data_IF_790338288164
#
_entry.id   IF_790338288164
#
_cell.length_a   1.000
_cell.length_b   1.000
_cell.length_c   1.000
_cell.angle_alpha   90.00
_cell.angle_beta   90.00
_cell.angle_gamma   90.00
#
_symmetry.space_group_name_H-M   'P 1'
#
loop_
_entity.id
_entity.type
_entity.pdbx_description
1 polymer ?
#
# COMPACT_ATOMS: atom_id res chain seq x y z
N UNK A 1 -14.03 33.13 29.17
CA UNK A 1 -13.06 32.52 30.24
C UNK A 1 -13.71 30.59 30.45
N UNK A 2 -12.82 29.71 29.57
CA UNK A 2 -13.03 28.44 29.77
C UNK A 2 -11.83 27.37 30.11
N UNK A 3 -11.81 26.63 31.08
CA UNK A 3 -10.15 26.91 31.11
C UNK A 3 -10.05 24.77 30.47
N UNK A 4 -8.97 25.36 30.25
CA UNK A 4 -8.07 23.83 29.36
C UNK A 4 -7.27 23.46 30.59
N UNK A 5 -8.28 22.26 30.65
CA UNK A 5 -7.28 20.97 31.51
C UNK A 5 -5.97 20.32 31.61
N UNK A 6 -5.03 20.91 31.36
CA UNK A 6 -3.65 20.38 31.47
C UNK A 6 -3.72 18.99 31.95
N UNK A 7 -4.08 18.20 31.59
CA UNK A 7 -4.03 16.32 31.66
C UNK A 7 -2.06 16.53 31.96
N UNK A 8 -1.79 16.51 33.41
CA UNK A 8 -0.44 16.18 33.94
C UNK A 8 -0.39 14.96 33.27
N UNK A 9 0.85 14.64 32.46
CA UNK A 9 0.88 13.21 32.79
C UNK A 9 1.40 13.25 33.73
N UNK A 10 1.17 11.87 34.23
CA UNK A 10 2.25 11.27 35.64
C UNK A 10 3.17 10.73 34.94
N UNK A 11 4.62 11.62 35.29
CA UNK A 11 5.80 11.06 35.51
C UNK A 11 5.88 9.93 35.89
N UNK A 12 6.09 8.79 35.50
CA UNK A 12 6.20 7.39 36.11
C UNK A 12 7.66 7.63 36.75
N UNK A 13 7.91 8.33 37.76
CA UNK A 13 9.61 8.20 38.02
C UNK A 13 10.33 6.47 38.43
N UNK A 14 10.61 6.14 37.29
CA UNK A 14 11.48 4.99 37.23
C UNK A 14 12.23 5.08 38.00
N UNK A 15 12.32 4.62 39.26
CA UNK A 15 13.66 4.24 40.41
C UNK A 15 14.58 4.48 39.52
N UNK A 16 15.56 5.39 39.72
CA UNK A 16 17.30 5.03 39.32
C UNK A 16 17.60 4.36 40.06
N UNK A 17 17.51 2.89 39.98
CA UNK A 17 18.93 2.38 39.91
C UNK A 17 19.88 2.68 40.51
N UNK A 18 20.57 2.35 41.77
CA UNK A 18 22.23 2.57 41.79
C UNK A 18 22.75 2.33 40.61
N UNK A 19 23.83 3.15 40.19
CA UNK A 19 24.63 3.10 39.15
C UNK A 19 25.04 2.19 38.91
N UNK A 20 25.08 0.28 38.43
CA UNK A 20 25.51 -0.18 38.41
C UNK A 20 25.23 -0.68 37.15
N UNK A 21 26.68 -0.99 36.12
CA UNK A 21 26.55 -1.43 34.76
C UNK A 21 26.05 -2.98 35.03
N UNK A 22 24.92 -2.78 33.77
CA UNK A 22 24.86 -4.32 33.60
C UNK A 22 25.09 -5.03 32.46
N UNK A 23 26.03 -5.93 33.21
CA UNK A 23 27.25 -6.65 31.91
C UNK A 23 26.17 -7.35 31.13
N UNK A 24 24.83 -7.95 31.34
CA UNK A 24 24.41 -9.05 30.68
C UNK A 24 23.74 -8.25 29.39
N UNK A 25 23.04 -7.03 29.70
CA UNK A 25 22.69 -6.18 28.68
C UNK A 25 23.65 -5.45 27.86
N UNK A 26 24.86 -5.08 28.50
CA UNK A 26 26.05 -4.80 27.57
C UNK A 26 26.20 -5.87 26.57
N UNK A 27 26.33 -7.11 26.86
CA UNK A 27 26.53 -8.28 26.48
C UNK A 27 25.34 -8.58 25.52
N UNK A 28 24.46 -8.37 25.20
CA UNK A 28 23.12 -8.55 24.54
C UNK A 28 23.37 -7.23 23.64
N UNK A 29 23.49 -6.10 23.95
CA UNK A 29 23.68 -4.96 22.68
C UNK A 29 24.99 -5.24 22.07
N UNK A 30 26.11 -5.88 22.36
CA UNK A 30 27.11 -6.16 21.89
C UNK A 30 27.29 -7.72 20.94
N UNK A 31 26.05 -8.57 20.89
CA UNK A 31 25.76 -9.51 20.49
C UNK A 31 25.14 -9.11 19.57
N UNK A 32 24.08 -7.97 19.45
CA UNK A 32 23.05 -7.51 18.18
C UNK A 32 24.22 -7.18 17.24
N UNK A 33 25.40 -6.10 17.60
CA UNK A 33 26.17 -5.37 16.70
C UNK A 33 26.98 -6.28 16.29
N UNK A 34 27.43 -7.47 16.97
CA UNK A 34 28.48 -8.25 16.09
C UNK A 34 27.65 -9.44 15.15
N UNK A 35 26.85 -9.92 15.31
CA UNK A 35 25.94 -10.34 14.52
C UNK A 35 25.13 -10.13 13.43
N UNK A 36 25.02 -8.50 13.66
CA UNK A 36 24.53 -7.93 12.45
C UNK A 36 25.13 -7.04 10.91
N UNK A 37 25.51 -7.67 10.51
CA UNK A 37 26.56 -6.75 9.34
C UNK A 37 25.04 -6.39 8.41
N UNK A 38 25.58 -5.59 8.09
CA UNK A 38 24.78 -4.31 7.19
C UNK A 38 24.15 -3.82 8.47
N UNK A 39 24.51 -2.79 9.35
CA UNK A 39 23.54 -2.04 10.17
C UNK A 39 23.47 -0.48 9.40
N UNK A 40 22.41 0.10 9.60
CA UNK A 40 22.32 1.25 9.05
C UNK A 40 22.87 2.05 10.02
N UNK A 41 23.55 3.21 9.52
CA UNK A 41 24.39 4.33 10.12
C UNK A 41 23.16 4.67 11.23
N UNK A 42 21.85 4.92 11.53
CA UNK A 42 21.22 4.96 12.69
C UNK A 42 21.43 4.38 13.32
N UNK A 43 21.18 2.60 13.34
CA UNK A 43 20.91 1.61 14.31
C UNK A 43 22.51 1.52 15.04
N UNK A 44 23.42 1.86 14.06
CA UNK A 44 24.79 1.76 15.27
C UNK A 44 25.18 2.89 16.02
N UNK A 45 24.38 3.95 15.71
CA UNK A 45 24.74 4.91 16.74
C UNK A 45 23.34 4.74 17.90
N UNK A 46 22.41 4.44 17.16
CA UNK A 46 21.36 3.67 18.34
C UNK A 46 21.69 3.12 19.78
N UNK A 47 22.67 2.03 18.63
CA UNK A 47 22.61 0.10 19.79
C UNK A 47 24.14 0.92 20.47
N UNK A 48 25.27 1.93 20.11
CA UNK A 48 26.08 2.64 20.93
C UNK A 48 25.57 3.60 21.80
N UNK A 49 24.83 4.36 21.39
CA UNK A 49 24.15 4.72 22.59
C UNK A 49 23.40 4.18 24.01
N UNK A 50 22.74 2.77 23.50
CA UNK A 50 21.93 1.98 24.60
C UNK A 50 23.10 1.42 25.30
N UNK A 51 24.23 1.05 24.33
CA UNK A 51 25.62 0.37 25.18
C UNK A 51 26.18 1.60 26.25
N UNK A 52 26.01 2.67 25.87
CA UNK A 52 26.14 3.55 27.26
C UNK A 52 25.25 3.90 27.95
N UNK A 53 24.18 3.87 27.78
CA UNK A 53 23.37 3.48 29.17
C UNK A 53 23.15 2.76 29.79
N UNK A 54 23.35 1.36 29.32
CA UNK A 54 23.84 0.21 29.40
C UNK A 54 24.37 0.46 31.13
N UNK A 55 26.13 1.32 30.35
CA UNK A 55 27.04 1.15 31.27
C UNK A 55 26.71 2.37 32.86
N UNK A 56 26.28 3.49 32.15
CA UNK A 56 26.35 4.90 33.14
C UNK A 56 24.52 4.27 34.17
N UNK A 57 23.86 3.42 33.69
CA UNK A 57 22.61 3.33 34.79
C UNK A 57 22.26 1.94 34.76
N UNK A 58 22.69 0.83 33.73
CA UNK A 58 22.05 -0.33 34.38
C UNK A 58 21.00 -0.89 33.37
N UNK A 59 19.99 -0.06 32.75
CA UNK A 59 18.93 -0.37 32.53
C UNK A 59 18.72 0.85 30.92
N UNK A 60 17.50 0.00 30.46
CA UNK A 60 16.61 0.83 29.71
C UNK A 60 15.60 1.02 29.70
N UNK A 61 14.78 2.25 29.12
CA UNK A 61 13.64 2.52 29.34
C UNK A 61 12.81 1.83 28.32
N UNK A 62 11.51 1.02 28.48
CA UNK A 62 10.46 0.78 27.86
C UNK A 62 10.40 0.58 26.64
N UNK A 63 10.69 2.61 25.56
CA UNK A 63 10.50 2.31 24.22
C UNK A 63 12.02 1.98 23.67
N UNK A 64 13.20 2.02 24.40
CA UNK A 64 14.98 1.86 23.90
C UNK A 64 14.60 0.27 23.91
N UNK A 65 14.14 -0.85 25.03
CA UNK A 65 13.84 -1.86 24.96
C UNK A 65 13.11 -2.49 23.84
N UNK A 66 12.26 -2.12 23.55
CA UNK A 66 10.96 -2.23 22.59
C UNK A 66 12.04 -2.41 20.68
N UNK A 67 12.60 -1.19 20.70
CA UNK A 67 13.42 -1.04 19.71
C UNK A 67 14.15 -1.65 19.81
N UNK A 68 15.19 -2.07 20.49
CA UNK A 68 16.44 -2.99 20.57
C UNK A 68 15.49 -4.19 20.09
N UNK A 69 14.90 -4.73 20.83
CA UNK A 69 13.64 -6.27 19.95
C UNK A 69 13.52 -6.16 18.53
N UNK A 70 12.68 -4.75 18.10
CA UNK A 70 12.77 -4.97 16.52
C UNK A 70 13.74 -4.59 16.07
N UNK A 71 14.66 -4.05 16.55
CA UNK A 71 16.48 -4.42 15.50
C UNK A 71 16.56 -5.71 15.84
N UNK A 72 16.86 -6.37 16.72
CA UNK A 72 17.08 -7.78 16.90
C UNK A 72 16.07 -8.52 16.06
N UNK A 73 14.95 -8.79 16.21
CA UNK A 73 13.62 -9.74 15.55
C UNK A 73 14.05 -9.42 13.49
N UNK A 74 14.33 -7.95 13.29
CA UNK A 74 14.58 -8.08 11.70
C UNK A 74 16.12 -8.29 11.93
N UNK A 75 17.19 -8.43 12.44
CA UNK A 75 18.03 -9.08 12.26
C UNK A 75 18.43 -10.54 12.63
N UNK A 76 17.56 -10.92 12.92
CA UNK A 76 17.57 -12.67 12.74
C UNK A 76 18.20 -13.85 11.31
N UNK A 77 19.04 -14.42 11.60
CA UNK A 77 19.44 -15.18 10.43
C UNK A 77 17.89 -15.58 9.72
N UNK A 78 16.99 -15.92 10.04
CA UNK A 78 15.83 -16.80 9.58
C UNK A 78 14.82 -15.30 9.10
N UNK A 79 14.74 -14.20 9.42
CA UNK A 79 14.25 -12.99 9.35
C UNK A 79 14.78 -12.59 7.80
N UNK A 80 16.53 -12.55 7.62
CA UNK A 80 16.85 -12.46 7.16
C UNK A 80 17.32 -12.89 5.51
N UNK A 81 17.24 -14.19 6.25
CA UNK A 81 16.94 -15.70 4.97
C UNK A 81 15.46 -15.35 4.78
N UNK A 82 14.38 -15.03 5.29
CA UNK A 82 13.36 -15.04 4.53
C UNK A 82 12.96 -13.61 3.88
N UNK A 83 13.75 -12.71 4.06
CA UNK A 83 13.74 -11.70 2.89
C UNK A 83 14.28 -11.67 2.07
N UNK A 84 15.54 -12.68 2.15
CA UNK A 84 16.31 -12.83 0.72
C UNK A 84 15.63 -13.88 -0.36
N UNK A 85 15.02 -14.51 0.47
CA UNK A 85 14.21 -15.70 -0.01
C UNK A 85 13.11 -15.05 -0.92
N UNK A 86 11.98 -14.24 -0.55
CA UNK A 86 11.43 -13.49 -1.00
C UNK A 86 11.69 -12.35 -2.40
N UNK A 87 12.65 -11.87 -1.83
CA UNK A 87 13.35 -10.72 -2.72
C UNK A 87 14.02 -11.69 -4.53
N UNK A 88 13.87 -13.02 -3.96
CA UNK A 88 14.61 -13.53 -5.26
C UNK A 88 13.74 -14.67 -6.05
N UNK A 89 12.54 -14.24 -5.02
CA UNK A 89 11.01 -14.96 -5.47
C UNK A 89 10.00 -13.79 -5.96
N UNK A 90 10.46 -12.11 -6.02
CA UNK A 90 9.86 -11.68 -5.96
C UNK A 90 9.77 -11.61 -8.29
N UNK A 91 8.53 -12.06 -8.75
CA UNK A 91 8.46 -12.25 -10.27
C UNK A 91 7.81 -10.60 -10.88
N UNK A 92 8.03 -10.87 -12.04
CA UNK A 92 7.67 -9.85 -13.37
C UNK A 92 6.21 -10.09 -12.81
N UNK A 93 5.50 -10.88 -13.00
CA UNK A 93 4.41 -11.08 -12.57
C UNK A 93 3.18 -10.23 -11.06
N UNK A 94 4.53 -10.91 -10.00
CA UNK A 94 4.10 -10.01 -8.88
C UNK A 94 4.50 -8.22 -9.30
N UNK A 95 5.33 -7.95 -9.67
CA UNK A 95 5.54 -6.94 -10.24
C UNK A 95 4.24 -5.75 -11.12
N UNK A 96 4.18 -6.63 -11.55
CA UNK A 96 2.93 -6.57 -12.48
C UNK A 96 1.73 -5.57 -11.26
N UNK A 97 1.43 -6.61 -10.86
CA UNK A 97 0.15 -6.82 -10.36
C UNK A 97 0.59 -5.97 -8.62
N UNK A 98 1.53 -5.26 -8.30
CA UNK A 98 1.76 -4.34 -7.39
C UNK A 98 1.79 -3.10 -8.12
N UNK A 99 1.99 -2.72 -9.69
CA UNK A 99 1.76 -1.88 -10.25
C UNK A 99 0.17 -1.68 -10.38
N UNK A 100 -0.44 -2.64 -10.63
CA UNK A 100 -1.70 -2.18 -10.73
C UNK A 100 -2.45 -1.39 -8.88
N UNK A 101 -2.02 -2.26 -7.93
CA UNK A 101 -2.33 -2.11 -7.28
C UNK A 101 -2.15 -0.41 -6.58
N UNK A 102 -0.90 -0.38 -7.02
CA UNK A 102 -0.27 1.24 -6.76
C UNK A 102 -1.33 2.04 -7.65
N UNK A 103 -1.30 2.07 -8.76
CA UNK A 103 -2.15 2.90 -9.65
C UNK A 103 -3.64 3.05 -9.13
N UNK A 104 -4.41 2.28 -8.20
CA UNK A 104 -5.13 1.76 -7.72
C UNK A 104 -5.64 2.63 -6.45
N UNK A 105 -4.41 2.80 -5.66
CA UNK A 105 -4.16 3.41 -4.49
C UNK A 105 -4.28 4.88 -4.13
N UNK A 106 -3.56 5.18 -5.69
CA UNK A 106 -3.33 6.73 -6.14
C UNK A 106 -4.23 7.53 -6.58
N UNK A 107 -5.25 6.61 -7.21
CA UNK A 107 -6.64 6.99 -7.73
C UNK A 107 -7.81 6.91 -6.43
N UNK A 108 -7.34 6.14 -5.68
CA UNK A 108 -8.79 6.19 -4.47
C UNK A 108 -7.51 6.34 -2.98
N UNK A 109 -7.61 7.52 -2.66
CA UNK A 109 -6.71 8.04 -1.13
C UNK A 109 -7.75 7.46 -0.28
N UNK A 110 -7.34 7.36 1.06
CA UNK A 110 -6.11 7.44 1.61
C UNK A 110 -5.10 6.60 1.73
N UNK A 111 -5.42 5.75 0.57
CA UNK A 111 -4.75 4.15 1.95
C UNK A 111 -2.92 4.01 0.77
N UNK A 112 -2.26 3.35 1.38
CA UNK A 112 -0.92 3.44 0.70
C UNK A 112 0.05 4.33 0.05
N UNK A 113 -0.63 5.43 0.33
CA UNK A 113 -0.26 6.10 -0.99
C UNK A 113 1.24 6.52 -1.22
N UNK A 114 2.07 6.72 -0.08
CA UNK A 114 3.78 6.76 -0.19
C UNK A 114 4.03 5.86 -1.24
N UNK A 115 3.95 4.33 -0.29
CA UNK A 115 3.70 3.00 -0.80
C UNK A 115 3.78 2.75 -2.55
N UNK A 116 2.68 3.16 -2.77
CA UNK A 116 2.33 3.18 -4.62
C UNK A 116 3.36 4.55 -4.84
N UNK A 117 2.98 5.86 -4.24
CA UNK A 117 3.97 6.46 -5.48
C UNK A 117 5.52 5.81 -5.64
N UNK A 118 6.58 5.03 -4.24
CA UNK A 118 7.27 4.21 -4.58
C UNK A 118 7.73 3.31 -5.61
N UNK A 119 6.54 2.51 -5.88
CA UNK A 119 6.51 1.39 -6.81
C UNK A 119 6.49 2.26 -8.49
N UNK A 120 5.71 3.16 -8.06
CA UNK A 120 5.41 3.74 -9.70
C UNK A 120 6.77 4.58 -10.04
N UNK A 121 7.64 5.23 -9.02
CA UNK A 121 8.86 5.76 -9.19
C UNK A 121 9.81 5.17 -9.36
N UNK A 122 10.09 3.75 -9.11
CA UNK A 122 11.40 3.33 -8.64
C UNK A 122 11.06 1.67 -9.29
N UNK A 123 11.31 1.17 -11.06
CA UNK A 123 11.57 0.39 -11.38
C UNK A 123 11.96 -1.05 -10.89
N UNK A 124 12.58 -0.49 -9.97
CA UNK A 124 13.88 -1.71 -9.21
C UNK A 124 13.15 -1.96 -7.88
N UNK A 125 12.25 -1.48 -7.38
CA UNK A 125 11.42 -1.34 -5.89
C UNK A 125 10.69 -2.93 -6.13
N UNK A 126 11.60 -2.98 -4.57
CA UNK A 126 11.29 -4.81 -4.27
C UNK A 126 10.45 -4.64 -2.81
N UNK A 127 8.82 -4.53 -2.56
CA UNK A 127 7.98 -4.18 -1.46
C UNK A 127 8.67 -5.16 -0.45
N UNK A 128 8.49 -5.05 0.74
CA UNK A 128 8.49 -6.25 1.84
C UNK A 128 7.41 -7.18 1.55
N UNK A 129 7.06 -8.06 1.74
CA UNK A 129 6.55 -9.69 1.87
C UNK A 129 4.93 -9.09 2.42
N UNK A 130 5.28 -8.75 3.68
CA UNK A 130 4.53 -7.85 4.37
C UNK A 130 3.33 -7.13 3.35
N UNK A 131 4.27 -6.13 2.77
CA UNK A 131 3.44 -4.81 2.24
C UNK A 131 3.11 -5.05 0.97
N UNK A 132 3.49 -6.45 0.38
CA UNK A 132 2.97 -6.56 -1.34
C UNK A 132 1.19 -7.67 -0.56
N UNK A 133 1.41 -8.19 0.19
CA UNK A 133 0.35 -9.05 0.91
C UNK A 133 -0.79 -7.90 1.59
N UNK A 134 -0.26 -6.83 2.05
CA UNK A 134 -1.34 -5.50 2.17
C UNK A 134 -1.81 -4.84 1.32
N UNK A 135 -0.76 -4.46 0.07
CA UNK A 135 -1.30 -3.76 -1.36
C UNK A 135 -1.78 -4.78 -2.08
N UNK A 136 -1.95 -6.32 -2.60
CA UNK A 136 -2.21 -7.13 -3.37
C UNK A 136 -3.09 -8.02 -3.15
N UNK A 137 -2.94 -8.57 -2.06
CA UNK A 137 -3.94 -9.59 -1.75
C UNK A 137 -5.07 -9.29 -0.98
N UNK A 138 -5.61 -7.95 -0.82
CA UNK A 138 -6.62 -7.71 -0.33
C UNK A 138 -7.74 -7.80 -1.22
N UNK A 139 -9.13 -7.95 -0.86
CA UNK A 139 -10.59 -8.44 -1.60
C UNK A 139 -10.97 -7.46 -2.65
N UNK A 140 -10.38 -6.00 -2.21
CA UNK A 140 -10.41 -4.89 -3.76
C UNK A 140 -9.30 -5.06 -4.65
N UNK A 141 -8.45 -5.27 -4.28
CA UNK A 141 -7.46 -5.49 -5.81
C UNK A 141 -7.74 -6.54 -6.31
N UNK A 142 -7.56 -7.46 -5.72
CA UNK A 142 -8.75 -8.59 -5.90
C UNK A 142 -9.17 -8.51 -7.08
N UNK A 143 -10.48 -7.75 -6.39
CA UNK A 143 -11.46 -7.64 -7.97
C UNK A 143 -10.83 -6.75 -9.14
N UNK A 144 -10.02 -5.72 -8.81
CA UNK A 144 -9.34 -4.88 -9.62
C UNK A 144 -8.46 -5.97 -10.54
N UNK A 145 -7.59 -6.72 -9.80
CA UNK A 145 -7.00 -7.38 -11.30
C UNK A 145 -7.82 -8.59 -12.33
N UNK A 146 -9.06 -9.00 -11.39
CA UNK A 146 -10.16 -9.97 -12.11
C UNK A 146 -10.71 -8.87 -13.22
N UNK A 147 -11.31 -7.28 -13.14
CA UNK A 147 -11.25 -6.66 -13.84
C UNK A 147 -10.71 -6.33 -15.34
N UNK A 148 -9.16 -5.99 -14.70
CA UNK A 148 -8.32 -5.79 -15.70
C UNK A 148 -8.11 -6.79 -16.44
N UNK A 149 -7.98 -8.23 -15.92
CA UNK A 149 -7.86 -9.30 -16.49
C UNK A 149 -8.61 -9.69 -17.62
N UNK A 150 -10.08 -9.20 -17.13
CA UNK A 150 -11.34 -9.93 -18.08
C UNK A 150 -11.20 -9.44 -19.23
N UNK A 151 -11.84 -10.54 -20.39
CA UNK A 151 -12.04 -10.14 -21.53
C UNK A 151 -13.23 -9.05 -22.06
N UNK A 152 -13.08 -7.59 -22.54
CA UNK A 152 -14.03 -7.15 -22.77
C UNK A 152 -15.13 -7.58 -23.41
N UNK A 153 -16.41 -6.87 -22.27
CA UNK A 153 -17.85 -7.49 -22.65
C UNK A 153 -18.08 -7.23 -24.40
N UNK A 154 -17.79 -5.56 -24.63
CA UNK A 154 -17.91 -4.84 -25.65
C UNK A 154 -17.25 -5.15 -26.42
N UNK A 155 -16.66 -5.31 -27.37
CA UNK A 155 -15.79 -5.29 -28.40
C UNK A 155 -15.98 -3.92 -29.12
N UNK A 156 -14.45 -3.35 -29.30
CA UNK A 156 -14.55 -1.71 -30.20
C UNK A 156 -15.09 -1.86 -31.18
N UNK A 157 -16.17 -0.85 -31.74
CA UNK A 157 -16.82 -0.99 -32.96
C UNK A 157 -18.27 -1.17 -32.70
N UNK A 158 -18.30 -1.80 -31.66
CA UNK A 158 -19.85 -2.36 -31.80
C UNK A 158 -20.76 -1.23 -30.96
N UNK A 159 -22.16 -1.75 -30.74
CA UNK A 159 -23.30 -0.42 -30.62
C UNK A 159 -24.14 -1.36 -28.74
N UNK A 160 -23.56 -0.20 -27.64
CA UNK A 160 -24.23 -0.64 -26.24
C UNK A 160 -24.88 0.46 -26.19
N UNK A 161 -25.55 -0.31 -25.32
CA UNK A 161 -27.34 1.08 -24.41
C UNK A 161 -26.38 1.30 -22.70
N UNK A 162 -26.23 2.55 -22.69
CA UNK A 162 -26.44 2.89 -21.70
C UNK A 162 -27.66 2.81 -20.51
N UNK A 163 -27.60 1.82 -19.38
CA UNK A 163 -28.36 1.84 -18.34
C UNK A 163 -29.07 2.93 -18.08
N UNK A 164 -30.35 2.76 -17.87
CA UNK A 164 -30.78 3.78 -17.03
C UNK A 164 -30.31 4.35 -15.33
N UNK A 165 -29.81 3.31 -14.75
CA UNK A 165 -29.67 3.11 -13.30
C UNK A 165 -28.08 3.36 -13.22
N UNK A 166 -27.43 3.93 -14.26
CA UNK A 166 -26.20 4.43 -14.82
C UNK A 166 -25.92 5.53 -13.60
N UNK A 167 -24.55 5.51 -12.96
CA UNK A 167 -24.90 6.11 -11.01
C UNK A 167 -23.79 7.38 -12.00
N UNK A 168 -23.61 8.30 -11.33
CA UNK A 168 -22.92 10.03 -11.06
C UNK A 168 -21.86 9.17 -10.55
N UNK A 169 -21.02 8.45 -10.98
CA UNK A 169 -19.42 8.90 -10.44
C UNK A 169 -18.88 10.27 -10.85
N UNK A 170 -17.83 10.54 -10.68
CA UNK A 170 -16.99 11.55 -10.86
C UNK A 170 -17.07 12.36 -12.49
N UNK A 171 -17.18 10.91 -12.86
CA UNK A 171 -17.58 11.15 -14.62
C UNK A 171 -19.22 11.70 -14.77
N UNK A 172 -19.37 12.29 -14.46
CA UNK A 172 -20.90 12.88 -14.40
C UNK A 172 -21.46 13.21 -15.78
N UNK A 173 -21.01 12.83 -16.87
CA UNK A 173 -21.62 12.65 -18.16
C UNK A 173 -22.10 11.50 -18.32
N UNK A 174 -22.40 10.04 -17.83
CA UNK A 174 -22.84 9.28 -18.54
C UNK A 174 -24.37 9.24 -18.30
N UNK A 175 -24.44 10.05 -16.97
CA UNK A 175 -26.14 9.77 -17.14
C UNK A 175 -26.81 10.98 -17.77
N UNK A 176 -26.24 11.83 -18.26
CA UNK A 176 -27.20 12.89 -19.38
C UNK A 176 -27.17 11.85 -20.81
N UNK A 177 -26.85 10.73 -21.15
CA UNK A 177 -26.80 9.45 -21.72
C UNK A 177 -27.83 8.32 -21.66
N UNK A 178 -28.21 8.05 -20.00
CA UNK A 178 -29.03 7.41 -19.82
C UNK A 178 -30.03 6.60 -20.55
N UNK A 179 -30.38 5.74 -20.96
CA UNK A 179 -30.54 4.48 -22.54
C UNK A 179 -30.57 5.37 -23.59
N UNK A 180 -29.18 5.83 -24.45
CA UNK A 180 -28.80 6.11 -25.02
C UNK A 180 -28.05 5.05 -25.71
N UNK A 181 -28.01 5.03 -27.00
CA UNK A 181 -27.21 4.10 -27.41
C UNK A 181 -26.08 5.04 -27.98
N UNK A 182 -24.96 3.92 -27.84
CA UNK A 182 -23.47 4.35 -27.81
C UNK A 182 -23.01 3.23 -28.61
N UNK A 183 -21.58 3.77 -29.21
CA UNK A 183 -20.68 3.29 -29.98
C UNK A 183 -19.44 2.84 -29.33
N UNK A 184 -18.81 1.53 -28.53
CA UNK A 184 -17.45 1.67 -28.14
C UNK A 184 -16.39 1.88 -29.10
N UNK A 185 -15.62 2.46 -28.73
CA UNK A 185 -14.60 3.73 -28.95
C UNK A 185 -13.18 2.90 -28.91
N UNK A 186 -12.74 2.86 -27.46
CA UNK A 186 -11.46 2.36 -26.96
C UNK A 186 -11.74 1.85 -25.60
N UNK A 187 -10.55 1.26 -25.25
CA UNK A 187 -10.80 1.09 -24.09
C UNK A 187 -8.87 1.82 -23.25
N UNK A 188 -9.55 2.74 -22.21
CA UNK A 188 -8.15 3.15 -22.33
C UNK A 188 -7.52 3.08 -21.18
N UNK A 189 -5.88 3.19 -21.05
CA UNK A 189 -5.07 2.92 -20.09
C UNK A 189 -5.36 3.68 -18.96
N UNK A 190 -6.46 2.86 -18.22
CA UNK A 190 -6.41 3.30 -16.56
C UNK A 190 -6.59 1.97 -15.98
N UNK A 191 -6.71 1.98 -14.59
CA UNK A 191 -6.71 0.86 -13.67
C UNK A 191 -8.41 0.77 -13.54
N UNK A 192 -8.84 -0.03 -13.28
CA UNK A 192 -10.34 -0.55 -12.78
C UNK A 192 -10.56 -0.42 -11.51
N UNK A 193 -11.98 0.38 -10.86
CA UNK A 193 -12.44 -0.20 -10.13
C UNK A 193 -12.21 -1.63 -9.44
N UNK A 194 -12.79 -1.71 -8.01
CA UNK A 194 -13.02 -3.41 -7.28
C UNK A 194 -14.71 -3.66 -7.31
N UNK A 195 -15.38 -2.37 -8.07
CA UNK A 195 -16.77 -3.20 -8.50
C UNK A 195 -16.77 -4.30 -10.05
N UNK A 196 -17.62 -4.98 -9.60
CA UNK A 196 -17.82 -5.93 -11.07
C UNK A 196 -18.07 -4.71 -11.95
N UNK A 197 -17.42 -5.11 -13.12
CA UNK A 197 -17.59 -4.46 -14.28
C UNK A 197 -17.16 -3.53 -14.46
N UNK A 198 -16.32 -2.73 -13.55
CA UNK A 198 -15.85 -1.21 -13.35
C UNK A 198 -14.59 -0.69 -14.32
N UNK A 199 -14.71 -1.50 -15.40
CA UNK A 199 -13.75 -1.39 -16.41
C UNK A 199 -13.92 0.00 -17.03
N UNK A 200 -13.04 1.01 -17.14
CA UNK A 200 -13.05 1.52 -17.92
C UNK A 200 -13.19 1.85 -19.26
N UNK A 201 -13.60 2.44 -20.41
CA UNK A 201 -14.18 2.25 -21.66
C UNK A 201 -14.75 3.41 -22.11
N UNK A 202 -14.12 3.85 -23.38
CA UNK A 202 -14.64 5.07 -24.19
C UNK A 202 -15.70 4.92 -24.91
N UNK A 203 -17.04 5.74 -24.96
CA UNK A 203 -18.47 5.58 -25.85
C UNK A 203 -18.25 6.81 -26.85
N UNK A 204 -19.09 6.76 -27.79
CA UNK A 204 -19.64 7.56 -28.44
C UNK A 204 -20.63 7.55 -28.64
N UNK A 205 -21.92 8.49 -27.84
CA UNK A 205 -23.39 8.93 -27.84
C UNK A 205 -23.85 9.24 -29.31
N UNK A 206 -24.39 8.14 -29.59
CA UNK A 206 -25.41 8.68 -30.58
C UNK A 206 -26.07 9.94 -30.71
N UNK A 207 -25.96 10.42 -31.64
CA UNK A 207 -26.49 12.06 -32.09
C UNK A 207 -25.54 13.02 -31.19
N UNK A 208 -23.88 12.80 -31.52
CA UNK A 208 -23.03 13.79 -30.55
C UNK A 208 -21.98 13.29 -31.35
N UNK A 209 -21.19 14.60 -30.99
CA UNK A 209 -19.48 14.29 -31.62
C UNK A 209 -18.72 14.05 -30.45
N UNK A 210 -18.86 14.30 -29.28
CA UNK A 210 -18.41 14.36 -28.28
C UNK A 210 -18.51 12.66 -27.48
N UNK A 211 -17.16 12.41 -27.18
CA UNK A 211 -16.29 10.83 -26.56
C UNK A 211 -16.67 11.39 -25.09
N UNK A 212 -17.19 9.83 -24.52
CA UNK A 212 -17.56 10.03 -23.26
C UNK A 212 -16.95 8.72 -22.58
N UNK A 213 -16.60 8.88 -21.41
CA UNK A 213 -15.84 8.09 -20.68
C UNK A 213 -17.03 7.51 -19.31
N UNK A 214 -16.84 5.73 -19.17
CA UNK A 214 -17.74 5.20 -18.45
C UNK A 214 -17.07 4.27 -18.12
N UNK A 215 -18.10 3.27 -17.57
CA UNK A 215 -16.89 1.43 -17.00
C UNK A 215 -18.47 0.80 -17.74
N UNK A 216 -18.18 -0.38 -18.06
CA UNK A 216 -18.55 -1.55 -18.88
C UNK A 216 -20.46 -2.22 -17.61
N UNK A 217 -19.94 -1.88 -16.53
CA UNK A 217 -20.92 -2.10 -15.70
C UNK A 217 -22.07 -1.49 -16.02
N UNK A 218 -22.11 -0.24 -16.41
CA UNK A 218 -23.31 1.04 -16.99
C UNK A 218 -23.80 0.67 -18.03
N UNK A 219 -23.26 -0.41 -19.11
CA UNK A 219 -23.46 -0.52 -20.21
C UNK A 219 -24.65 -1.80 -19.88
N UNK A 220 -25.14 -1.81 -21.35
CA UNK A 220 -26.08 -3.41 -21.53
C UNK A 220 -26.15 -3.52 -23.10
N UNK A 221 -26.18 -4.88 -23.53
CA UNK A 221 -26.22 -4.85 -24.88
C UNK A 221 -27.42 -4.33 -25.52
N UNK A 222 -27.09 -3.72 -26.74
CA UNK A 222 -27.83 -3.33 -27.71
C UNK A 222 -29.06 -4.08 -27.98
N UNK A 223 -30.64 -3.41 -27.30
CA UNK A 223 -31.62 -4.29 -28.52
C UNK A 223 -31.70 -3.90 -29.71
N UNK A 224 -31.49 -4.67 -30.42
CA UNK A 224 -31.94 -4.79 -31.96
C UNK A 224 -32.98 -4.72 -31.68
#
# INVERSE_FOLDING_TARGET
MSYYRRQNSSRTSHSRSNGRANPELIARIEKTIINSSGLSEWEENFLGSLKDSAKRYGSLTGRQEQTLQRIEKNRDPAAQAARKIWNENYTDEMREKMTIAARYYLNNPPYFGDLARRVLDDTNFIPSEKQYHAMVENKYVAKVLDNMSSVPTFPVGTMAQIRQTAKNSSTSMVRRFANKMVMIIDYPDKVAGAAKGAIPVLVLPVGTAEVVETEVRWLKRAKV
#
